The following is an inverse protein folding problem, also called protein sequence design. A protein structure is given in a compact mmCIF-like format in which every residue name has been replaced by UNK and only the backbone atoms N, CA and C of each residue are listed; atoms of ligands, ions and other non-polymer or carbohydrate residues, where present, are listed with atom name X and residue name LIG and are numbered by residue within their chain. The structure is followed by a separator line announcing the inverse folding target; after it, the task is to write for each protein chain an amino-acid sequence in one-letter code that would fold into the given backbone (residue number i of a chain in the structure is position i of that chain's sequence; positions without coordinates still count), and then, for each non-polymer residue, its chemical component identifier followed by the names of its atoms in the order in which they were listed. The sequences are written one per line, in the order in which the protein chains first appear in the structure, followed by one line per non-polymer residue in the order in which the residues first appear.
data_IF_930041289773
#
_entry.id   IF_930041289773
#
_cell.length_a   1.000
_cell.length_b   1.000
_cell.length_c   1.000
_cell.angle_alpha   90.00
_cell.angle_beta   90.00
_cell.angle_gamma   90.00
#
_symmetry.space_group_name_H-M   'P 1'
#
loop_
_entity.id
_entity.type
_entity.pdbx_description
1 polymer ?
#
# COMPACT_ATOMS: atom_id res chain seq x y z
N UNK A 1 2.43 -14.97 -22.14
CA UNK A 1 3.71 -14.30 -21.39
C UNK A 1 3.24 -13.56 -20.43
N UNK A 2 3.39 -13.77 -19.14
CA UNK A 2 3.13 -12.99 -18.37
C UNK A 2 3.77 -11.61 -17.86
N UNK A 3 4.18 -10.57 -18.33
CA UNK A 3 4.97 -9.54 -17.84
C UNK A 3 4.58 -9.55 -16.15
N UNK A 4 6.13 -9.92 -15.52
CA UNK A 4 6.18 -9.73 -14.26
C UNK A 4 6.48 -7.91 -14.20
N UNK A 5 5.34 -7.05 -13.44
CA UNK A 5 6.03 -5.67 -13.13
C UNK A 5 7.45 -6.59 -11.87
N UNK A 6 8.27 -6.70 -11.88
CA UNK A 6 9.30 -6.33 -11.67
C UNK A 6 9.89 -4.74 -10.97
N UNK A 7 10.17 -4.62 -10.19
CA UNK A 7 10.82 -3.56 -9.50
C UNK A 7 11.71 -3.03 -10.33
N UNK A 8 11.97 -2.19 -10.88
CA UNK A 8 13.09 -1.79 -11.70
C UNK A 8 14.62 -2.74 -10.78
N UNK A 9 15.31 -3.23 -11.09
CA UNK A 9 16.29 -4.64 -10.91
C UNK A 9 17.19 -3.07 -9.46
N UNK A 10 16.89 -4.01 -8.54
CA UNK A 10 17.45 -3.24 -7.78
C UNK A 10 18.60 -4.22 -7.26
N UNK A 11 19.41 -4.66 -9.11
CA UNK A 11 20.88 -5.26 -9.68
C UNK A 11 21.94 -4.46 -9.16
N UNK A 12 22.32 -3.83 -7.96
CA UNK A 12 23.96 -2.81 -7.51
C UNK A 12 23.30 -2.22 -6.81
N UNK A 13 22.34 -1.90 -5.98
CA UNK A 13 22.00 -1.18 -5.04
C UNK A 13 22.93 -1.85 -3.98
N UNK A 14 24.29 -1.63 -3.54
CA UNK A 14 24.62 -1.56 -2.34
C UNK A 14 24.43 -0.96 -1.04
N UNK A 15 23.78 0.20 -1.61
CA UNK A 15 23.34 0.76 0.04
C UNK A 15 21.66 1.32 -0.08
N UNK A 16 21.24 0.60 0.99
CA UNK A 16 19.78 0.48 1.09
C UNK A 16 19.39 1.75 1.76
N UNK A 17 20.11 3.14 1.93
CA UNK A 17 19.19 4.06 2.18
C UNK A 17 18.47 4.61 0.75
N UNK A 18 19.12 4.20 -0.38
CA UNK A 18 18.93 4.83 -1.80
C UNK A 18 17.70 3.18 -2.42
N UNK A 19 17.43 2.76 -1.64
CA UNK A 19 16.38 1.36 -2.44
C UNK A 19 15.46 2.38 -3.23
N UNK A 20 14.30 3.27 -1.73
CA UNK A 20 13.19 4.14 -2.74
C UNK A 20 13.46 5.38 -2.47
N UNK A 21 13.48 5.96 -3.04
CA UNK A 21 13.39 7.58 -2.97
C UNK A 21 12.02 8.02 -2.06
N UNK A 22 12.36 9.04 -1.18
CA UNK A 22 11.18 9.52 0.27
C UNK A 22 10.38 9.77 -0.84
N UNK A 23 10.08 10.34 -1.74
CA UNK A 23 8.61 11.07 -2.56
C UNK A 23 8.00 9.88 -2.89
N UNK A 24 8.67 8.71 -3.03
CA UNK A 24 7.75 7.51 -4.03
C UNK A 24 7.83 6.70 -2.57
N UNK A 25 7.58 6.90 -1.55
CA UNK A 25 6.89 6.35 -0.38
C UNK A 25 5.79 6.34 0.34
N UNK A 26 5.23 5.02 -0.26
CA UNK A 26 3.38 5.42 0.06
C UNK A 26 2.71 6.48 0.88
N UNK A 27 3.98 6.42 2.37
CA UNK A 27 3.13 7.48 2.95
C UNK A 27 3.14 8.60 3.43
N UNK A 28 4.75 9.31 2.26
CA UNK A 28 4.96 10.91 2.25
C UNK A 28 4.10 10.89 0.61
N UNK A 29 3.70 9.74 -0.62
CA UNK A 29 2.77 10.08 -1.58
C UNK A 29 1.48 10.97 -0.53
N UNK A 30 0.37 10.04 0.29
CA UNK A 30 -0.59 10.09 0.84
C UNK A 30 -0.06 11.48 1.70
N UNK A 31 0.56 11.72 2.12
CA UNK A 31 0.58 13.39 2.97
C UNK A 31 0.55 14.04 2.22
N UNK A 32 1.02 14.57 1.11
CA UNK A 32 1.05 15.41 0.14
C UNK A 32 0.58 15.25 -1.09
N UNK A 33 -0.52 14.10 -0.99
CA UNK A 33 -1.12 14.47 -2.58
C UNK A 33 -2.44 15.47 -2.44
N UNK A 34 -3.06 15.95 -3.01
CA UNK A 34 -4.38 16.54 -3.25
C UNK A 34 -5.66 15.69 -3.95
N UNK A 35 -5.02 14.32 -4.42
CA UNK A 35 -6.10 13.70 -4.89
C UNK A 35 -6.79 12.63 -3.87
N UNK A 36 -8.08 12.28 -4.43
CA UNK A 36 -9.00 11.61 -3.04
C UNK A 36 -8.04 10.63 -2.80
N UNK A 37 -8.51 10.48 -1.37
CA UNK A 37 -7.60 8.92 -1.11
C UNK A 37 -9.29 8.09 -0.96
N UNK A 38 -9.48 6.59 -1.44
CA UNK A 38 -10.35 6.37 -1.01
C UNK A 38 -10.18 4.60 -0.90
N UNK A 39 -10.82 4.38 0.03
CA UNK A 39 -10.83 2.69 0.84
C UNK A 39 -11.27 1.63 0.29
N UNK A 40 -10.26 0.78 -0.12
CA UNK A 40 -11.18 -0.50 -0.69
C UNK A 40 -11.27 -1.28 0.35
N UNK A 41 -12.29 -1.75 0.96
CA UNK A 41 -12.81 -2.74 2.28
C UNK A 41 -13.08 -1.73 3.17
N UNK A 42 -13.86 -2.67 3.87
CA UNK A 42 -14.84 -2.08 4.95
C UNK A 42 -14.77 -2.83 6.79
N UNK A 43 -13.90 -3.88 6.63
CA UNK A 43 -12.98 -4.67 7.68
C UNK A 43 -12.31 -3.77 8.36
N UNK A 44 -11.66 -4.35 9.36
CA UNK A 44 -10.75 -4.29 10.45
C UNK A 44 -9.47 -3.66 9.96
N UNK A 45 -8.87 -4.08 8.55
CA UNK A 45 -8.25 -3.17 7.64
C UNK A 45 -8.36 -1.86 7.57
N UNK A 46 -9.88 -1.52 7.67
CA UNK A 46 -10.25 -0.33 6.76
C UNK A 46 -10.17 0.94 8.14
N UNK A 47 -10.25 -0.01 9.54
CA UNK A 47 -10.26 0.86 10.51
C UNK A 47 -8.79 1.23 10.96
N UNK A 48 -7.68 0.08 10.49
CA UNK A 48 -6.50 0.42 10.69
C UNK A 48 -6.03 1.95 9.92
N UNK A 49 -6.46 1.33 8.71
CA UNK A 49 -6.56 2.47 7.23
C UNK A 49 -6.62 4.43 7.71
N UNK A 50 -7.84 3.63 8.42
CA UNK A 50 -8.06 5.32 8.94
C UNK A 50 -7.23 5.59 10.32
N UNK A 51 -7.22 5.02 10.56
CA UNK A 51 -6.00 5.31 12.12
C UNK A 51 -4.54 5.64 11.48
N UNK A 52 -4.30 4.82 10.80
CA UNK A 52 -2.99 5.29 9.90
C UNK A 52 -2.71 6.71 8.93
N UNK A 53 -4.23 6.41 8.67
CA UNK A 53 -4.12 8.27 7.87
C UNK A 53 -4.27 9.12 8.66
N UNK A 54 -4.92 9.12 10.08
CA UNK A 54 -4.90 9.85 10.97
C UNK A 54 -3.65 10.85 11.33
N UNK A 55 -2.22 9.50 11.61
CA UNK A 55 -1.35 9.97 12.29
C UNK A 55 -0.40 10.55 11.32
N UNK A 56 -0.78 10.55 9.64
CA UNK A 56 -0.22 11.37 8.86
C UNK A 56 -1.17 13.05 8.44
N UNK A 57 -2.15 13.32 9.23
CA UNK A 57 -3.22 14.45 9.50
C UNK A 57 -4.26 14.19 8.04
N UNK A 58 -4.56 13.19 7.51
CA UNK A 58 -4.84 12.46 6.68
C UNK A 58 -6.26 12.13 7.26
N UNK A 59 -7.55 11.84 6.37
CA UNK A 59 -8.65 11.01 6.16
C UNK A 59 -8.86 10.59 4.91
N UNK A 60 -9.64 9.34 4.82
CA UNK A 60 -10.07 8.97 3.27
C UNK A 60 -11.03 9.41 2.79
N UNK A 61 -11.74 10.15 1.88
CA UNK A 61 -12.53 10.79 0.80
C UNK A 61 -13.85 10.18 0.60
N UNK A 62 -13.30 8.71 0.91
CA UNK A 62 -14.48 8.03 0.41
C UNK A 62 -14.10 6.35 0.54
N UNK A 63 -15.25 5.70 0.70
CA UNK A 63 -15.16 4.09 0.82
C UNK A 63 -15.96 2.89 -0.24
N UNK A 64 -15.19 1.79 -1.22
CA UNK A 64 -15.88 0.82 -1.82
C UNK A 64 -15.42 -0.23 -1.12
N UNK A 65 -16.68 -1.43 -2.08
CA UNK A 65 -16.39 -2.56 -1.66
C UNK A 65 -16.61 -3.36 -2.87
N UNK A 66 -16.31 -4.54 -3.19
CA UNK A 66 -16.87 -5.55 -4.39
C UNK A 66 -18.39 -5.60 -4.34
N UNK A 67 -19.05 -5.31 -5.37
CA UNK A 67 -20.05 -5.55 -5.71
C UNK A 67 -21.34 -6.35 -5.24
N UNK A 68 -20.71 -7.61 -4.77
CA UNK A 68 -21.37 -8.60 -3.74
C UNK A 68 -21.27 -7.80 -2.55
N UNK A 69 -20.78 -6.90 -2.07
CA UNK A 69 -20.89 -6.94 -0.90
C UNK A 69 -20.94 -5.15 -0.53
N UNK A 70 -21.64 -4.38 -1.56
CA UNK A 70 -22.15 -3.18 -1.40
C UNK A 70 -23.73 -3.59 -0.84
N UNK A 71 -24.07 -2.88 0.25
CA UNK A 71 -25.39 -3.66 0.98
C UNK A 71 -25.36 -1.68 1.68
N UNK A 72 -25.85 -0.97 0.63
CA UNK A 72 -27.01 0.31 2.07
C UNK A 72 -25.96 0.32 3.30
N UNK A 73 -24.56 0.52 3.50
CA UNK A 73 -24.08 0.53 4.62
C UNK A 73 -22.95 1.75 4.61
N UNK A 74 -22.85 2.41 5.52
CA UNK A 74 -22.18 3.16 6.34
C UNK A 74 -20.65 2.45 6.90
N UNK A 75 -19.62 3.12 6.80
CA UNK A 75 -18.46 2.77 7.25
C UNK A 75 -17.89 3.78 7.84
N UNK A 76 -17.32 4.34 9.03
CA UNK A 76 -17.29 5.40 9.44
C UNK A 76 -17.91 6.82 9.30
N UNK A 77 -19.61 6.62 9.23
CA UNK A 77 -20.25 7.83 8.78
C UNK A 77 -19.94 7.70 7.17
N UNK A 78 -18.99 7.22 5.77
CA UNK A 78 -19.02 7.43 4.85
C UNK A 78 -20.03 6.03 4.18
N UNK A 79 -20.60 6.28 2.99
CA UNK A 79 -21.41 5.34 2.74
C UNK A 79 -20.51 4.58 1.77
N UNK A 80 -20.87 3.23 1.68
CA UNK A 80 -19.88 2.44 1.01
C UNK A 80 -20.74 2.19 -0.51
N UNK A 81 -19.93 2.35 -1.38
CA UNK A 81 -20.12 2.63 -2.73
C UNK A 81 -19.83 1.13 -3.41
N UNK A 82 -19.81 1.47 -5.00
CA UNK A 82 -19.66 0.48 -5.80
C UNK A 82 -18.19 1.16 -6.68
N UNK A 83 -17.66 0.44 -7.00
CA UNK A 83 -16.24 1.20 -7.34
C UNK A 83 -16.77 2.44 -8.88
N UNK A 84 -17.79 1.89 -9.70
CA UNK A 84 -18.58 2.61 -10.51
C UNK A 84 -19.08 4.01 -10.21
N UNK A 85 -19.49 4.12 -9.22
CA UNK A 85 -20.22 5.26 -8.07
C UNK A 85 -19.22 6.07 -7.72
N UNK A 86 -18.05 5.74 -7.05
CA UNK A 86 -16.80 5.72 -6.51
C UNK A 86 -16.13 6.67 -7.77
N UNK A 87 -15.96 6.24 -8.84
CA UNK A 87 -15.73 6.74 -9.89
C UNK A 87 -16.25 7.99 -10.36
N UNK A 88 -17.39 8.00 -10.17
CA UNK A 88 -18.45 8.74 -11.09
C UNK A 88 -18.35 10.25 -10.03
N UNK A 89 -17.91 9.94 -8.37
CA UNK A 89 -17.68 11.04 -7.32
C UNK A 89 -16.55 11.12 -7.45
N UNK A 90 -15.25 10.90 -7.83
CA UNK A 90 -14.38 11.11 -7.23
C UNK A 90 -13.21 11.72 -8.33
N UNK A 91 -14.04 10.52 -10.00
CA UNK A 91 -13.17 10.58 -10.91
C UNK A 91 -11.89 9.27 -10.75
N UNK A 92 -11.41 9.19 -11.83
CA UNK A 92 -10.32 7.95 -12.02
C UNK A 92 -8.83 8.10 -11.46
N UNK A 93 -8.24 9.59 -11.17
CA UNK A 93 -7.27 10.13 -10.71
C UNK A 93 -7.15 9.94 -8.99
N UNK A 94 -8.11 9.34 -8.47
CA UNK A 94 -7.87 9.00 -6.91
C UNK A 94 -6.85 7.56 -6.86
N UNK A 95 -6.77 7.80 -5.39
CA UNK A 95 -5.57 6.72 -5.04
C UNK A 95 -6.68 5.84 -4.29
N UNK A 96 -6.35 4.69 -5.09
CA UNK A 96 -6.72 3.32 -3.89
C UNK A 96 -6.51 3.10 -2.88
N UNK A 97 -6.62 2.59 -1.36
CA UNK A 97 -5.84 2.15 -0.61
C UNK A 97 -6.45 0.44 -0.49
N UNK A 98 -5.86 -0.34 -0.32
CA UNK A 98 -6.72 -1.80 0.15
C UNK A 98 -6.49 -2.14 1.40
N UNK A 99 -7.73 -2.28 2.43
CA UNK A 99 -7.40 -2.69 3.50
C UNK A 99 -7.30 -4.21 3.91
N UNK A 100 -7.47 -5.18 2.79
CA UNK A 100 -7.19 -6.46 3.20
C UNK A 100 -6.43 -7.26 2.07
N UNK A 101 -6.00 -8.23 2.46
CA UNK A 101 -5.42 -9.26 1.65
C UNK A 101 -6.16 -10.53 1.13
N UNK A 102 -6.07 -11.26 0.05
CA UNK A 102 -7.01 -13.09 -0.31
C UNK A 102 -5.78 -13.59 -0.81
N UNK A 103 -5.65 -14.58 -0.83
CA UNK A 103 -6.01 -15.90 -1.46
C UNK A 103 -6.76 -16.21 -2.30
N UNK A 104 -7.86 -15.78 -2.33
CA UNK A 104 -9.16 -15.96 -3.65
C UNK A 104 -8.79 -15.49 -5.07
N UNK A 105 -8.72 -16.47 -5.97
CA UNK A 105 -8.43 -15.99 -7.41
C UNK A 105 -8.91 -14.97 -7.90
N UNK A 106 -10.24 -15.20 -7.62
CA UNK A 106 -11.37 -13.65 -8.48
C UNK A 106 -10.90 -12.21 -7.65
N UNK A 107 -10.63 -12.60 -6.36
CA UNK A 107 -10.21 -11.20 -5.86
C UNK A 107 -9.33 -10.93 -5.69
N UNK A 108 -7.92 -11.79 -6.41
CA UNK A 108 -6.40 -11.60 -6.90
C UNK A 108 -6.25 -10.94 -8.11
N UNK A 109 -7.26 -11.13 -8.67
CA UNK A 109 -7.43 -10.91 -10.58
C UNK A 109 -7.95 -9.35 -10.42
N UNK A 110 -9.21 -8.89 -9.71
CA UNK A 110 -9.75 -7.47 -9.41
C UNK A 110 -8.66 -6.38 -8.34
N UNK A 111 -7.78 -7.31 -7.78
CA UNK A 111 -6.71 -6.26 -7.20
C UNK A 111 -5.82 -6.12 -8.19
N UNK A 112 -5.09 -7.23 -9.20
CA UNK A 112 -4.41 -6.54 -9.97
C UNK A 112 -5.30 -6.02 -11.30
N UNK A 113 -6.82 -5.98 -11.21
CA UNK A 113 -7.23 -5.13 -12.48
C UNK A 113 -7.13 -3.40 -11.81
N UNK A 114 -7.24 -3.21 -10.39
CA UNK A 114 -7.48 -2.05 -9.96
C UNK A 114 -6.02 -1.48 -9.63
N UNK A 115 -5.04 -2.25 -9.97
CA UNK A 115 -3.09 -1.81 -9.55
C UNK A 115 -3.26 -1.64 -11.17
N UNK A 116 -3.63 -2.13 -12.15
CA UNK A 116 -3.36 -1.64 -13.44
C UNK A 116 -3.95 -0.34 -13.89
N UNK A 117 -5.08 0.00 -13.08
CA UNK A 117 -5.67 1.27 -13.69
C UNK A 117 -5.99 2.07 -12.87
N UNK A 118 -5.33 2.52 -11.79
CA UNK A 118 -5.36 3.64 -10.84
C UNK A 118 -4.20 3.41 -10.07
N UNK A 119 -4.04 4.65 -8.87
CA UNK A 119 -2.72 4.33 -7.99
C UNK A 119 -3.45 3.40 -7.07
N UNK A 120 -3.23 2.54 -7.01
CA UNK A 120 -3.36 1.57 -5.95
C UNK A 120 -2.36 1.00 -4.83
N UNK A 121 -2.60 1.25 -4.08
CA UNK A 121 -1.44 0.44 -2.86
C UNK A 121 -2.40 -0.18 -1.84
N UNK A 122 -1.56 -1.07 -1.07
CA UNK A 122 -1.50 -1.97 -0.16
C UNK A 122 -0.57 -1.87 1.01
N UNK A 123 -0.69 -0.44 1.46
CA UNK A 123 0.50 -0.23 2.80
C UNK A 123 0.55 -1.10 3.88
N UNK A 124 2.04 -1.39 4.41
CA UNK A 124 1.69 -2.04 5.54
C UNK A 124 1.25 -1.37 6.98
N UNK A 125 0.36 -2.17 7.61
CA UNK A 125 -0.20 -1.54 9.30
C UNK A 125 0.39 -2.56 9.95
N UNK A 126 0.72 -1.35 11.43
CA UNK A 126 1.22 -2.16 12.26
C UNK A 126 -0.03 -3.15 13.00
N UNK A 127 0.35 -4.27 13.20
CA UNK A 127 -0.61 -5.65 13.74
C UNK A 127 -1.50 -4.81 14.81
N UNK A 128 -0.38 -4.05 15.58
CA UNK A 128 -0.86 -3.76 17.16
C UNK A 128 -0.32 -2.35 17.33
N UNK A 129 -0.73 -1.73 18.62
CA UNK A 129 -0.30 -0.30 18.69
C UNK A 129 1.63 -0.68 18.12
N UNK A 130 2.28 0.84 17.58
CA UNK A 130 3.40 0.39 17.00
C UNK A 130 3.27 1.83 15.90
N UNK A 131 4.96 1.54 15.41
CA UNK A 131 4.73 3.55 14.62
C UNK A 131 4.51 2.60 13.25
N UNK A 132 4.47 3.69 12.56
CA UNK A 132 4.26 3.06 10.58
C UNK A 132 5.39 3.06 10.29
N UNK A 133 5.91 2.32 9.17
CA UNK A 133 6.89 1.97 8.50
C UNK A 133 7.08 2.83 7.13
N UNK A 134 7.10 4.41 7.50
CA UNK A 134 7.38 5.34 6.75
C UNK A 134 9.00 5.53 6.61
N UNK A 135 8.95 6.44 6.22
CA UNK A 135 10.83 6.91 5.65
C UNK A 135 11.51 7.44 7.00
N UNK A 136 10.73 8.24 7.58
CA UNK A 136 11.47 8.50 8.92
C UNK A 136 11.64 7.31 9.94
N UNK A 137 10.69 6.52 9.88
CA UNK A 137 11.68 5.19 10.65
C UNK A 137 12.49 4.63 9.99
N UNK A 138 12.08 4.32 8.57
CA UNK A 138 13.42 3.64 7.75
C UNK A 138 14.69 4.35 7.74
N UNK A 139 14.90 5.08 7.93
CA UNK A 139 16.04 5.99 7.71
C UNK A 139 16.75 5.81 9.35
N UNK A 140 16.27 6.22 9.76
CA UNK A 140 16.52 6.26 11.62
C UNK A 140 16.69 4.97 12.08
N UNK A 141 16.39 3.68 11.78
CA UNK A 141 16.85 2.06 11.53
C UNK A 141 17.49 1.46 10.84
N UNK A 142 18.07 2.52 9.88
CA UNK A 142 18.94 2.01 8.56
C UNK A 142 20.12 1.10 8.69
N UNK A 143 20.65 1.62 10.25
CA UNK A 143 22.21 0.89 10.43
C UNK A 143 21.77 -0.63 10.90
N UNK A 144 20.57 -0.74 11.69
CA UNK A 144 19.90 -2.08 12.23
C UNK A 144 19.62 -2.90 10.67
N UNK A 145 18.55 -2.33 10.08
CA UNK A 145 18.05 -2.72 8.83
C UNK A 145 19.11 -3.39 8.09
N UNK A 146 19.93 -2.59 7.64
CA UNK A 146 21.42 -2.95 6.94
C UNK A 146 22.41 -3.98 7.55
N UNK A 147 22.55 -4.17 9.17
CA UNK A 147 23.21 -5.07 9.70
C UNK A 147 22.51 -6.42 9.63
N UNK A 148 20.84 -6.36 9.94
CA UNK A 148 20.09 -7.70 9.22
C UNK A 148 20.32 -7.92 8.21
N UNK A 149 20.50 -7.12 6.74
CA UNK A 149 20.54 -7.48 5.37
C UNK A 149 21.58 -8.68 5.46
N UNK A 150 22.69 -7.53 5.93
CA UNK A 150 24.50 -8.15 5.72
C UNK A 150 24.65 -10.08 6.55
N UNK A 151 23.63 -9.82 7.02
CA UNK A 151 23.48 -11.84 7.50
C UNK A 151 23.26 -12.62 6.76
N UNK A 152 22.30 -12.65 5.93
CA UNK A 152 22.66 -13.32 4.07
C UNK A 152 23.25 -13.54 3.60
N UNK A 153 23.63 -14.43 3.35
CA UNK A 153 24.78 -14.98 2.82
C UNK A 153 24.91 -15.58 1.00
N UNK A 154 23.31 -15.43 0.96
CA UNK A 154 22.65 -15.83 -0.65
C UNK A 154 22.49 -14.90 -1.33
N UNK A 155 22.43 -14.54 -2.24
CA UNK A 155 21.27 -13.75 -3.10
C UNK A 155 20.23 -13.85 -3.25
N UNK A 156 19.21 -14.74 -3.27
CA UNK A 156 17.93 -14.92 -3.09
C UNK A 156 17.60 -14.66 -1.73
N UNK A 157 17.99 -14.89 -0.54
CA UNK A 157 17.98 -14.56 0.65
C UNK A 157 17.90 -12.65 0.69
N UNK A 158 18.99 -12.31 -0.22
CA UNK A 158 18.78 -10.39 0.03
C UNK A 158 18.13 -9.68 -1.10
N UNK A 159 17.83 -10.39 -1.99
CA UNK A 159 16.82 -9.78 -3.35
C UNK A 159 15.09 -9.98 -2.88
N UNK A 160 14.85 -11.10 -1.35
CA UNK A 160 13.59 -11.11 -0.72
C UNK A 160 13.82 -10.40 0.09
N UNK A 161 14.64 -10.17 0.66
CA UNK A 161 14.67 -8.80 1.82
C UNK A 161 14.73 -7.24 1.25
N UNK A 162 15.38 -6.98 -0.19
CA UNK A 162 14.87 -6.02 -0.37
C UNK A 162 13.53 -5.94 -1.17
N UNK A 163 12.84 -6.84 -1.94
CA UNK A 163 11.52 -6.68 -1.93
C UNK A 163 10.41 -6.49 -1.45
N UNK A 164 10.56 -6.64 0.28
CA UNK A 164 9.62 -6.72 1.32
C UNK A 164 10.24 -5.67 1.51
N UNK A 165 11.60 -5.09 1.77
CA UNK A 165 11.62 -3.50 1.87
C UNK A 165 11.06 -2.53 0.84
N UNK A 166 10.85 -2.97 -0.37
CA UNK A 166 10.25 -2.06 -1.04
C UNK A 166 8.59 -2.00 -1.03
N UNK A 167 8.09 -3.18 -1.00
CA UNK A 167 7.03 -3.39 -0.66
C UNK A 167 6.46 -2.54 0.84
N UNK A 168 7.71 -2.65 1.88
CA UNK A 168 7.04 -2.23 2.99
C UNK A 168 6.80 -0.58 2.66
N UNK A 169 7.76 0.24 2.23
CA UNK A 169 7.73 1.28 1.85
C UNK A 169 7.12 1.88 0.69
N UNK A 170 6.64 1.26 -0.40
CA UNK A 170 6.11 1.89 -1.40
C UNK A 170 4.72 1.36 -1.16
N UNK A 171 4.19 0.41 -0.58
CA UNK A 171 2.63 0.20 -0.34
C UNK A 171 2.34 -0.61 -1.95
N UNK A 172 3.56 -1.14 -2.61
CA UNK A 172 2.97 -1.89 -4.03
C UNK A 172 3.42 -3.04 -4.17
N UNK A 173 2.50 -4.14 -4.23
CA UNK A 173 2.39 -5.36 -4.02
C UNK A 173 3.34 -5.87 -5.85
N UNK A 174 4.15 -6.56 -5.85
CA UNK A 174 4.25 -7.47 -7.10
C UNK A 174 4.08 -8.81 -6.64
N UNK A 175 2.88 -9.20 -7.72
CA UNK A 175 2.73 -10.18 -8.30
C UNK A 175 3.14 -11.70 -9.00
#
# INVERSE_FOLDING_TARGET
MEQRHSFPEAAGVTDLRNILPKDQTVWEILRHTDRPIVLYGTGNGGDKLIDALARIGRTPDGVFASDGFVRSRTFHDMPVRSLADTEKQFGRDMIILCAFGSSVPEVMENMRRLDANYSFYMPELPLYSGDLFDYEYFITHIDEISEAYSLFTDERSRALFRDVLLYRLSGKVCY
#
